data_IF_158896001136
#
_entry.id   IF_158896001136
#
_cell.length_a   1.000
_cell.length_b   1.000
_cell.length_c   1.000
_cell.angle_alpha   90.00
_cell.angle_beta   90.00
_cell.angle_gamma   90.00
#
_symmetry.space_group_name_H-M   'P 1'
#
loop_
_entity.id
_entity.type
_entity.pdbx_description
1 polymer ?
#
# COMPACT_ATOMS: atom_id res chain seq x y z
N UNK A 1 -17.20 11.36 -9.53
CA UNK A 1 -17.23 11.92 -8.58
C UNK A 1 -17.31 13.94 -9.41
N UNK A 2 -18.23 14.62 -9.35
CA UNK A 2 -18.07 15.78 -10.69
C UNK A 2 -17.46 17.06 -9.39
N UNK A 3 -16.37 16.91 -8.98
CA UNK A 3 -15.49 18.05 -8.45
C UNK A 3 -15.06 18.70 -9.29
N UNK A 4 -15.43 19.92 -9.36
CA UNK A 4 -14.60 20.51 -10.18
C UNK A 4 -13.31 21.63 -9.66
N UNK A 5 -12.40 21.57 -10.57
CA UNK A 5 -11.13 21.60 -10.57
C UNK A 5 -11.14 23.11 -10.55
N UNK A 6 -11.75 24.51 -10.75
CA UNK A 6 -11.88 25.58 -10.87
C UNK A 6 -11.27 26.57 -9.49
N UNK A 7 -11.67 25.50 -8.32
CA UNK A 7 -11.52 25.88 -6.97
C UNK A 7 -9.71 25.70 -6.70
N UNK A 8 -8.52 25.25 -7.43
CA UNK A 8 -7.48 25.25 -7.10
C UNK A 8 -6.91 26.17 -8.07
N UNK A 9 -5.98 27.45 -8.02
CA UNK A 9 -5.33 28.02 -9.05
C UNK A 9 -4.17 27.07 -9.97
N UNK A 10 -3.77 27.49 -10.72
CA UNK A 10 -3.13 27.01 -12.36
C UNK A 10 -1.51 26.82 -11.58
N UNK A 11 -1.21 27.15 -10.61
CA UNK A 11 0.16 26.39 -10.06
C UNK A 11 -0.36 25.68 -9.33
N UNK A 12 -0.52 25.64 -8.44
CA UNK A 12 -0.90 24.47 -7.41
C UNK A 12 -1.52 23.62 -8.02
N UNK A 13 -2.27 23.25 -9.24
CA UNK A 13 -2.79 22.18 -10.19
C UNK A 13 -1.45 21.64 -10.67
N UNK A 14 -0.43 22.53 -11.44
CA UNK A 14 0.10 21.87 -12.09
C UNK A 14 1.74 21.26 -11.12
N UNK A 15 1.37 21.87 -10.09
CA UNK A 15 2.52 21.11 -8.84
C UNK A 15 2.29 20.20 -8.37
N UNK A 16 0.67 19.74 -8.38
CA UNK A 16 -0.36 18.38 -8.37
C UNK A 16 -0.26 17.36 -9.30
N UNK A 17 0.56 17.80 -10.56
CA UNK A 17 0.31 17.05 -11.83
C UNK A 17 1.97 16.80 -11.80
N UNK A 18 2.99 17.85 -11.65
CA UNK A 18 4.26 17.07 -11.69
C UNK A 18 4.88 16.09 -10.34
N UNK A 19 4.03 16.37 -9.20
CA UNK A 19 3.91 15.00 -8.55
C UNK A 19 3.60 13.92 -8.52
N UNK A 20 2.24 13.89 -9.59
CA UNK A 20 1.74 12.81 -10.26
C UNK A 20 2.68 11.69 -11.36
N UNK A 21 3.13 13.01 -11.74
CA UNK A 21 4.24 12.80 -12.96
C UNK A 21 5.37 11.35 -12.32
N UNK A 22 5.84 12.19 -11.39
CA UNK A 22 6.58 11.29 -10.76
C UNK A 22 6.77 10.24 -9.78
N UNK A 23 5.27 10.41 -9.02
CA UNK A 23 4.76 9.33 -8.10
C UNK A 23 4.66 7.70 -9.20
N UNK A 24 3.90 8.18 -10.25
CA UNK A 24 3.56 7.09 -11.31
C UNK A 24 4.36 7.04 -12.62
N UNK A 25 5.60 7.77 -12.80
CA UNK A 25 6.42 7.38 -13.86
C UNK A 25 5.59 7.95 -15.09
N UNK A 26 4.61 8.59 -15.08
CA UNK A 26 4.14 8.81 -16.48
C UNK A 26 4.59 10.39 -16.90
N UNK A 27 3.76 10.80 -17.99
CA UNK A 27 4.58 11.97 -18.35
C UNK A 27 2.88 12.91 -19.52
N UNK A 28 2.46 13.76 -19.18
CA UNK A 28 1.91 15.00 -19.85
C UNK A 28 2.95 15.92 -20.89
N UNK A 29 1.97 15.71 -22.02
CA UNK A 29 2.52 16.48 -22.44
C UNK A 29 1.81 17.75 -21.90
N UNK A 30 2.56 20.09 -22.99
CA UNK A 30 1.74 20.96 -22.21
C UNK A 30 0.32 21.16 -23.28
N UNK A 31 -0.74 21.11 -22.14
CA UNK A 31 -2.19 21.16 -22.91
C UNK A 31 -2.55 20.32 -22.81
N UNK A 32 -2.18 18.65 -22.48
CA UNK A 32 -2.72 17.28 -22.54
C UNK A 32 -3.82 17.23 -21.48
N UNK A 33 -3.58 17.61 -20.10
CA UNK A 33 -4.85 17.89 -19.75
C UNK A 33 -5.67 19.32 -19.48
N UNK A 34 -6.94 18.96 -19.96
CA UNK A 34 -7.98 20.12 -19.90
C UNK A 34 -8.91 20.07 -18.75
N UNK A 35 -8.69 18.85 -18.42
CA UNK A 35 -9.74 18.30 -17.19
C UNK A 35 -10.13 19.41 -16.40
N UNK A 36 -11.40 19.95 -16.19
CA UNK A 36 -12.20 20.63 -15.82
C UNK A 36 -12.71 20.00 -14.32
N UNK A 37 -13.33 18.72 -13.97
CA UNK A 37 -12.97 17.94 -13.17
C UNK A 37 -12.75 16.84 -12.74
N UNK A 38 -12.35 16.63 -11.28
CA UNK A 38 -11.49 15.18 -10.20
C UNK A 38 -11.68 14.38 -11.68
N UNK A 39 -12.73 13.75 -11.67
CA UNK A 39 -13.27 12.80 -12.53
C UNK A 39 -12.69 12.95 -13.95
N UNK A 40 -12.37 13.79 -14.95
CA UNK A 40 -11.54 13.85 -16.30
C UNK A 40 -9.97 13.67 -15.84
N UNK A 41 -9.78 14.69 -14.87
CA UNK A 41 -8.57 14.33 -14.49
C UNK A 41 -7.79 12.86 -13.75
N UNK A 42 -8.74 12.35 -13.06
CA UNK A 42 -8.45 10.79 -13.12
C UNK A 42 -9.04 9.93 -13.99
N UNK A 43 -9.55 10.01 -15.23
CA UNK A 43 -9.52 9.62 -16.74
C UNK A 43 -8.51 9.68 -17.25
N UNK A 44 -8.00 10.74 -17.44
CA UNK A 44 -6.39 11.00 -18.11
C UNK A 44 -5.25 10.67 -17.18
N UNK A 45 -5.47 10.96 -16.28
CA UNK A 45 -4.26 9.71 -15.33
C UNK A 45 -4.57 8.24 -15.77
N UNK A 46 -5.34 7.58 -15.84
CA UNK A 46 -5.72 6.51 -16.01
C UNK A 46 -5.49 5.66 -17.23
N UNK A 47 -5.69 6.95 -18.40
CA UNK A 47 -5.15 6.49 -19.87
C UNK A 47 -3.84 6.37 -20.07
N UNK A 48 -2.40 7.16 -18.93
CA UNK A 48 -1.06 7.14 -19.31
C UNK A 48 -0.58 5.70 -18.40
N UNK A 49 -1.70 5.07 -17.80
CA UNK A 49 -1.18 4.38 -17.15
C UNK A 49 -1.21 2.84 -18.00
N UNK A 50 0.11 2.01 -17.49
CA UNK A 50 -0.08 0.70 -18.46
C UNK A 50 -1.40 0.09 -17.96
N UNK A 51 -1.97 -1.06 -19.34
CA UNK A 51 -3.49 -1.64 -19.30
C UNK A 51 -2.89 -2.50 -18.31
N UNK A 52 -1.78 -3.33 -18.19
CA UNK A 52 -1.30 -4.62 -17.26
C UNK A 52 -0.73 -3.69 -16.14
N UNK A 53 -1.34 -3.19 -15.17
CA UNK A 53 -0.47 -2.94 -14.12
C UNK A 53 0.62 -4.09 -13.91
N UNK A 54 1.96 -3.68 -13.93
CA UNK A 54 2.75 -4.73 -13.24
C UNK A 54 2.71 -5.14 -12.04
N UNK A 55 2.47 -6.17 -11.15
CA UNK A 55 2.01 -6.40 -10.25
C UNK A 55 2.99 -5.52 -8.83
N UNK A 56 3.88 -5.00 -9.16
CA UNK A 56 4.23 -4.02 -7.92
C UNK A 56 2.90 -2.76 -7.45
N UNK A 57 2.42 -2.50 -8.33
CA UNK A 57 0.89 -1.76 -7.80
C UNK A 57 0.37 -2.74 -7.11
N UNK A 58 -0.11 -4.19 -7.18
CA UNK A 58 -0.56 -5.18 -6.00
C UNK A 58 0.14 -5.13 -4.88
N UNK A 59 0.85 -5.56 -4.83
CA UNK A 59 2.06 -5.37 -3.27
C UNK A 59 2.00 -4.38 -2.94
N UNK A 60 2.05 -3.07 -3.13
CA UNK A 60 2.23 -1.50 -2.53
C UNK A 60 1.03 -1.48 -1.83
N UNK A 61 -0.32 -2.03 -2.67
CA UNK A 61 -2.02 -1.36 -2.13
C UNK A 61 -1.96 -2.60 -0.93
N UNK A 62 -1.27 -3.66 -1.38
CA UNK A 62 -1.18 -4.95 0.16
C UNK A 62 -0.63 -4.46 1.02
N UNK A 63 0.96 -3.62 1.13
CA UNK A 63 1.31 -2.99 1.89
C UNK A 63 0.52 -2.30 2.71
N UNK A 64 -0.13 -1.48 2.01
CA UNK A 64 -0.70 -0.01 2.54
C UNK A 64 -1.78 -0.54 3.46
N UNK A 65 -3.04 -1.49 2.47
CA UNK A 65 -4.18 -2.35 3.64
C UNK A 65 -3.37 -2.93 5.05
N UNK A 66 -1.52 -3.86 4.67
CA UNK A 66 -1.09 -4.15 5.76
C UNK A 66 -0.86 -3.06 7.02
N UNK A 67 -0.43 -2.01 6.27
CA UNK A 67 0.60 -0.76 7.33
C UNK A 67 -0.83 -0.26 7.75
N UNK A 68 -2.11 -0.19 7.62
CA UNK A 68 -3.25 0.58 8.38
C UNK A 68 -3.31 -0.54 9.31
N UNK A 69 -3.75 -1.68 9.17
CA UNK A 69 -3.82 -2.88 10.23
C UNK A 69 -2.43 -2.76 11.17
N UNK A 70 -1.53 -2.73 10.75
CA UNK A 70 -0.46 -2.63 11.38
C UNK A 70 -0.29 -1.28 12.46
N UNK A 71 -0.93 -0.27 12.34
CA UNK A 71 -1.15 0.86 13.33
C UNK A 71 -2.15 0.55 14.56
N UNK A 72 -2.85 -0.22 14.60
CA UNK A 72 -3.32 -0.64 16.14
C UNK A 72 -2.97 -1.83 16.71
N UNK A 73 -1.89 -2.21 15.94
CA UNK A 73 -1.50 -3.35 17.04
C UNK A 73 0.30 -3.33 17.31
N UNK A 74 1.02 -2.24 16.50
CA UNK A 74 1.80 -1.93 16.49
C UNK A 74 2.76 -0.48 17.74
N UNK A 75 3.62 -0.58 18.48
CA UNK A 75 4.57 0.18 19.08
C UNK A 75 4.71 1.37 17.84
N UNK A 76 5.10 0.92 16.58
CA UNK A 76 6.13 1.34 15.57
C UNK A 76 5.40 2.61 14.82
N UNK A 77 5.23 3.77 14.47
CA UNK A 77 4.24 4.58 13.57
C UNK A 77 4.92 4.67 12.18
N UNK A 78 6.41 5.07 11.98
CA UNK A 78 6.56 4.76 10.53
C UNK A 78 7.15 3.37 10.06
N UNK A 79 6.24 2.53 9.99
CA UNK A 79 6.65 1.35 9.58
C UNK A 79 6.60 1.20 7.70
N UNK A 80 7.89 0.68 7.28
CA UNK A 80 8.14 0.31 6.23
C UNK A 80 8.20 -0.61 5.72
N UNK A 81 8.86 -1.33 4.22
CA UNK A 81 8.80 -2.71 3.79
C UNK A 81 10.34 -3.29 4.52
N UNK A 82 11.18 -2.40 4.99
CA UNK A 82 12.74 -2.76 5.69
C UNK A 82 12.71 -2.73 7.07
N UNK A 83 11.29 -2.27 7.58
CA UNK A 83 10.88 -2.11 9.32
C UNK A 83 11.47 -3.58 9.48
N UNK A 84 12.12 -4.31 10.34
CA UNK A 84 12.43 -5.13 11.45
C UNK A 84 11.17 -5.78 11.72
N UNK A 85 10.32 -6.70 11.68
CA UNK A 85 9.30 -7.83 12.68
C UNK A 85 9.39 -7.61 13.71
N UNK A 86 10.46 -7.53 14.24
CA UNK A 86 10.96 -8.26 15.76
C UNK A 86 10.83 -6.26 16.47
N UNK A 87 10.49 -5.33 15.67
CA UNK A 87 10.25 -3.86 15.86
C UNK A 87 8.80 -4.01 15.85
N UNK A 88 8.05 -4.78 15.29
CA UNK A 88 6.60 -4.93 14.69
C UNK A 88 5.76 -5.67 15.67
N UNK A 89 6.40 -6.72 16.39
CA UNK A 89 5.89 -7.55 17.17
C UNK A 89 6.64 -7.97 18.30
N UNK A 90 7.18 -7.47 19.12
CA UNK A 90 8.01 -7.25 20.61
C UNK A 90 7.98 -8.96 21.29
N UNK A 91 8.73 -9.15 21.55
CA UNK A 91 8.72 -10.78 22.28
C UNK A 91 7.55 -11.18 22.72
N UNK A 92 7.72 -10.14 23.58
CA UNK A 92 6.69 -10.76 25.00
C UNK A 92 4.71 -10.77 24.83
N UNK A 93 4.78 -10.21 23.19
CA UNK A 93 3.23 -9.58 22.95
C UNK A 93 3.23 -9.83 21.54
N UNK A 94 3.92 -10.73 20.89
CA UNK A 94 4.09 -11.62 19.47
C UNK A 94 2.68 -12.14 19.15
N UNK A 95 2.19 -13.28 20.07
CA UNK A 95 1.31 -13.23 19.88
C UNK A 95 -0.03 -13.12 19.92
N UNK A 96 0.11 -12.43 20.68
CA UNK A 96 -1.62 -11.65 20.88
C UNK A 96 -1.80 -10.35 19.64
N UNK A 97 -0.70 -9.60 19.47
CA UNK A 97 0.04 -8.65 18.38
C UNK A 97 -0.85 -9.44 17.17
N UNK A 98 -0.34 -10.68 16.59
CA UNK A 98 -0.40 -11.22 15.53
C UNK A 98 -2.10 -12.00 15.33
N UNK A 99 -2.81 -11.91 16.32
CA UNK A 99 -4.21 -12.57 16.38
C UNK A 99 -4.65 -11.09 16.12
N UNK A 100 -4.46 -10.18 17.12
CA UNK A 100 -5.20 -8.81 16.11
C UNK A 100 -5.09 -8.70 15.28
N UNK A 101 -3.78 -8.53 14.27
CA UNK A 101 -3.67 -8.44 13.19
C UNK A 101 -4.64 -9.20 12.16
N UNK A 102 -4.47 -10.42 12.29
CA UNK A 102 -5.13 -11.25 11.54
C UNK A 102 -7.26 -11.09 11.38
N UNK A 103 -6.92 -10.60 12.75
CA UNK A 103 -8.69 -10.09 13.12
C UNK A 103 -8.67 -8.98 12.24
N UNK A 104 -7.88 -7.69 12.38
CA UNK A 104 -8.42 -6.68 11.85
C UNK A 104 -8.15 -6.59 10.26
N UNK A 105 -7.15 -7.85 9.67
CA UNK A 105 -7.52 -7.79 8.01
C UNK A 105 -8.04 -9.02 7.17
N UNK A 106 -9.13 -9.83 8.11
CA UNK A 106 -10.04 -10.77 7.90
C UNK A 106 -9.22 -11.74 7.09
N UNK A 107 -7.47 -12.02 7.16
CA UNK A 107 -7.34 -13.26 6.58
C UNK A 107 -5.95 -13.73 7.18
N UNK A 108 -5.46 -15.25 7.66
CA UNK A 108 -4.21 -15.51 8.14
C UNK A 108 -3.53 -15.16 7.44
N UNK A 109 -1.57 -14.95 7.76
CA UNK A 109 -0.93 -14.27 7.39
C UNK A 109 0.47 -15.26 7.91
N UNK A 110 -0.35 -16.18 8.64
CA UNK A 110 0.74 -17.44 9.31
C UNK A 110 2.01 -16.39 9.46
N UNK A 111 2.16 -16.16 10.39
CA UNK A 111 3.76 -15.02 10.15
C UNK A 111 4.44 -15.99 11.25
N UNK A 112 3.40 -16.64 12.52
CA UNK A 112 4.46 -17.38 13.58
C UNK A 112 3.93 -19.15 13.24
N UNK A 113 4.22 -19.50 11.82
CA UNK A 113 4.10 -20.78 11.08
C UNK A 113 5.70 -21.28 11.65
N UNK A 114 5.75 -22.88 11.74
CA UNK A 114 7.44 -22.83 11.98
C UNK A 114 7.52 -23.15 10.50
N UNK A 115 8.94 -23.23 10.12
CA UNK A 115 9.37 -23.89 8.70
C UNK A 115 8.44 -25.34 8.67
N UNK A 116 8.37 -25.56 7.73
CA UNK A 116 7.61 -26.60 7.50
C UNK A 116 8.60 -28.38 7.82
N UNK A 117 9.71 -28.10 7.02
CA UNK A 117 10.95 -28.93 7.59
C UNK A 117 11.21 -29.54 9.01
N UNK A 118 10.87 -28.69 9.37
CA UNK A 118 11.23 -28.95 11.01
C UNK A 118 9.45 -29.35 12.15
N UNK A 119 8.58 -29.18 11.08
CA UNK A 119 7.47 -29.81 11.62
C UNK A 119 7.17 -31.14 10.81
N UNK A 120 7.86 -31.40 9.78
CA UNK A 120 8.45 -32.93 9.26
C UNK A 120 9.19 -33.49 9.84
N UNK A 121 10.21 -33.32 10.34
CA UNK A 121 10.99 -33.43 11.23
C UNK A 121 10.29 -33.83 12.76
N UNK A 122 9.43 -33.48 13.31
CA UNK A 122 8.93 -33.52 14.81
C UNK A 122 8.10 -35.02 14.52
N UNK A 123 7.43 -35.04 13.30
CA UNK A 123 6.20 -35.98 13.06
C UNK A 123 7.38 -37.24 12.41
N UNK A 124 8.10 -37.13 12.13
CA UNK A 124 8.74 -38.37 11.79
C UNK A 124 10.00 -39.30 12.67
N UNK A 125 10.53 -38.26 13.66
CA UNK A 125 11.23 -38.30 14.55
C UNK A 125 10.36 -38.95 15.55
N UNK A 126 8.81 -39.11 15.71
CA UNK A 126 8.25 -40.08 16.93
C UNK A 126 7.75 -41.51 17.37
#
# INVERSE_FOLDING_TARGET
MNTPLNKFDHEELNDWILAIEKSFGIHFAEGEIIATTADELHAAIMAKLPEHPDNSCTSQQAFYKLRQALRTVSPVQDIRPSTALSMIFPKQERRAAVRQLEHELGVSVHLLKPPDWLVTCLFFAC
#
